data_IF_125451869866
#
_entry.id   IF_125451869866
#
_cell.length_a   1.000
_cell.length_b   1.000
_cell.length_c   1.000
_cell.angle_alpha   90.00
_cell.angle_beta   90.00
_cell.angle_gamma   90.00
#
_symmetry.space_group_name_H-M   'P 1'
#
loop_
_entity.id
_entity.type
_entity.pdbx_description
1 polymer ?
#
# COMPACT_ATOMS: atom_id res chain seq x y z
N UNK A 1 -14.37 -0.63 -15.00
CA UNK A 1 -13.17 -1.68 -14.54
C UNK A 1 -11.52 -1.12 -14.96
N UNK A 2 -11.11 -1.17 -15.78
CA UNK A 2 -9.97 -0.51 -16.03
C UNK A 2 -9.27 0.13 -14.93
N UNK A 3 -9.75 1.89 -14.26
CA UNK A 3 -9.22 2.47 -13.21
C UNK A 3 -9.16 2.02 -11.69
N UNK A 4 -10.07 0.87 -11.64
CA UNK A 4 -10.25 -0.41 -10.79
C UNK A 4 -8.84 -0.68 -10.52
N UNK A 5 -8.72 -1.26 -12.05
CA UNK A 5 -7.30 -2.08 -11.81
C UNK A 5 -5.86 -1.39 -11.88
N UNK A 6 -6.08 -0.20 -12.33
CA UNK A 6 -5.37 0.97 -12.21
C UNK A 6 -4.97 1.25 -10.86
N UNK A 7 -6.40 1.53 -9.85
CA UNK A 7 -6.19 1.45 -8.47
C UNK A 7 -5.33 0.70 -7.69
N UNK A 8 -5.40 -0.53 -8.18
CA UNK A 8 -4.46 -1.71 -7.43
C UNK A 8 -2.98 -1.39 -7.62
N UNK A 9 -2.70 -1.13 -9.21
CA UNK A 9 -1.64 -0.79 -9.93
C UNK A 9 -1.03 -0.14 -8.86
N UNK A 10 -1.47 0.70 -8.64
CA UNK A 10 -1.09 2.18 -7.99
C UNK A 10 -0.75 1.96 -6.50
N UNK A 11 -1.49 1.34 -6.33
CA UNK A 11 -1.64 0.95 -4.28
C UNK A 11 -0.45 -0.13 -4.36
N UNK A 12 -0.33 -1.39 -4.90
CA UNK A 12 0.59 -2.44 -4.63
C UNK A 12 1.99 -2.13 -5.40
N UNK A 13 1.95 -1.50 -6.41
CA UNK A 13 3.18 -1.36 -7.47
C UNK A 13 4.10 -0.17 -6.46
N UNK A 14 3.24 0.89 -6.30
CA UNK A 14 3.85 2.14 -5.54
C UNK A 14 4.43 2.03 -4.16
N UNK A 15 3.91 0.86 -3.31
CA UNK A 15 3.92 -0.03 -2.12
C UNK A 15 4.86 -1.12 -2.27
N UNK A 16 5.09 -1.70 -3.09
CA UNK A 16 6.00 -2.18 -3.30
C UNK A 16 7.34 -1.92 -3.89
N UNK A 17 7.36 -0.76 -4.96
CA UNK A 17 8.28 0.33 -4.25
C UNK A 17 9.11 0.76 -3.40
N UNK A 18 8.26 1.06 -2.59
CA UNK A 18 8.39 1.71 -1.50
C UNK A 18 9.28 0.84 -0.59
N UNK A 19 8.59 -0.07 -0.52
CA UNK A 19 9.13 -1.34 0.38
C UNK A 19 10.82 -1.95 -0.27
N UNK A 20 10.39 -1.62 -1.29
CA UNK A 20 11.86 -2.14 -2.03
C UNK A 20 13.04 -0.96 -2.20
N UNK A 21 12.93 0.01 -2.13
CA UNK A 21 13.44 1.41 -1.68
C UNK A 21 14.27 1.28 -0.33
N UNK A 22 13.50 1.22 0.61
CA UNK A 22 13.68 0.98 2.06
C UNK A 22 14.63 -0.06 2.17
N UNK A 23 14.49 -1.41 1.51
CA UNK A 23 15.50 -2.49 1.97
C UNK A 23 16.48 -2.06 1.19
N UNK A 24 16.74 -2.03 0.04
CA UNK A 24 17.50 -0.82 -0.75
C UNK A 24 19.07 0.07 -0.09
N UNK A 25 18.18 1.12 0.57
CA UNK A 25 18.89 1.80 1.33
C UNK A 25 19.16 0.77 2.44
N UNK A 26 18.58 0.38 3.19
CA UNK A 26 19.21 -0.30 4.53
C UNK A 26 20.13 -1.20 4.16
N UNK A 27 20.16 -1.96 3.12
CA UNK A 27 21.28 -2.87 2.60
C UNK A 27 22.55 -1.59 2.45
N UNK A 28 22.40 -1.06 1.85
CA UNK A 28 23.68 -0.23 1.03
C UNK A 28 24.07 0.60 2.23
N UNK A 29 23.97 0.74 3.56
CA UNK A 29 24.25 1.42 4.61
C UNK A 29 24.83 0.27 5.70
N UNK A 30 24.33 -0.93 5.25
CA UNK A 30 24.91 -1.98 6.31
C UNK A 30 24.48 -2.27 7.58
N UNK A 31 23.30 -1.34 7.58
CA UNK A 31 22.58 -1.58 9.07
C UNK A 31 21.23 -1.74 8.56
N UNK A 32 20.64 -3.32 8.57
CA UNK A 32 19.41 -3.28 8.59
C UNK A 32 18.06 -2.75 9.45
N UNK A 33 19.02 -1.66 10.75
CA UNK A 33 17.71 -1.67 11.81
C UNK A 33 18.00 0.34 11.16
N UNK A 34 19.07 1.09 10.97
CA UNK A 34 19.11 1.93 10.37
C UNK A 34 19.49 2.37 8.90
N UNK A 35 18.95 3.40 8.57
CA UNK A 35 19.55 3.67 7.56
C UNK A 35 18.25 3.57 6.07
N UNK A 36 16.90 3.16 7.33
CA UNK A 36 16.12 3.22 5.83
C UNK A 36 14.90 4.52 5.56
N UNK A 37 13.75 4.16 4.90
CA UNK A 37 12.81 5.25 4.61
C UNK A 37 12.84 6.43 6.31
N UNK A 38 12.89 7.44 6.74
CA UNK A 38 12.52 8.01 7.86
C UNK A 38 10.84 7.39 8.18
N UNK A 39 10.90 7.04 9.23
CA UNK A 39 9.52 6.20 9.82
C UNK A 39 8.14 7.23 9.30
N UNK A 40 8.09 8.38 9.47
CA UNK A 40 7.21 9.24 9.22
C UNK A 40 6.88 9.21 7.79
N UNK A 41 7.33 9.22 6.99
CA UNK A 41 7.90 8.53 5.39
C UNK A 41 7.40 7.98 4.98
N UNK A 42 7.50 6.95 5.59
CA UNK A 42 7.43 5.04 5.49
C UNK A 42 6.07 4.95 5.43
N UNK A 43 5.40 6.04 6.71
CA UNK A 43 3.92 5.63 6.51
C UNK A 43 3.24 6.77 5.83
N UNK A 44 3.57 7.86 5.39
CA UNK A 44 2.82 8.39 4.54
C UNK A 44 2.85 8.34 3.03
N UNK A 45 3.80 7.46 2.80
CA UNK A 45 3.53 6.59 1.34
C UNK A 45 2.68 6.01 1.14
N UNK A 46 2.09 5.17 2.09
CA UNK A 46 1.28 3.97 1.90
C UNK A 46 -0.32 5.37 2.15
N UNK A 47 -0.35 6.19 3.07
CA UNK A 47 -1.52 6.69 2.84
C UNK A 47 -1.72 7.01 1.75
N UNK A 48 -0.86 7.77 1.85
CA UNK A 48 -0.85 8.76 -0.45
C UNK A 48 -1.45 7.62 -1.14
N UNK A 49 -0.54 6.57 -1.29
CA UNK A 49 -0.87 5.56 -2.64
C UNK A 49 -2.65 5.22 -2.37
N UNK A 50 -2.77 4.88 -0.56
CA UNK A 50 -4.46 4.28 -0.56
C UNK A 50 -5.36 5.39 -0.81
N UNK A 51 -4.98 7.06 -0.96
CA UNK A 51 -5.77 7.89 -0.88
C UNK A 51 -6.27 7.83 -2.49
N UNK A 52 -5.23 7.85 -3.42
CA UNK A 52 -4.90 8.01 -5.01
C UNK A 52 -5.90 6.29 -5.74
N UNK A 53 -5.33 5.45 -4.94
CA UNK A 53 -5.97 3.89 -4.95
C UNK A 53 -7.63 4.06 -4.93
N UNK A 54 -8.12 4.68 -3.79
CA UNK A 54 -9.37 5.00 -3.16
C UNK A 54 -9.77 5.51 -4.54
N UNK A 55 -9.64 7.01 -4.41
CA UNK A 55 -9.93 7.95 -6.01
C UNK A 55 -9.90 7.24 -7.16
N UNK A 56 -9.64 6.91 -7.23
CA UNK A 56 -9.49 6.08 -8.46
C UNK A 56 -10.17 4.69 -8.80
N UNK A 57 -10.56 4.34 -7.49
CA UNK A 57 -11.26 2.79 -7.37
C UNK A 57 -12.81 3.53 -7.53
N UNK A 58 -13.28 4.95 -6.79
CA UNK A 58 -14.32 4.88 -6.85
C UNK A 58 -14.79 5.95 -7.95
N UNK A 59 -13.99 6.49 -9.06
CA UNK A 59 -14.40 6.75 -10.16
C UNK A 59 -14.30 5.74 -11.34
N UNK A 60 -13.92 4.26 -10.97
CA UNK A 60 -13.57 3.06 -11.55
C UNK A 60 -15.37 2.36 -11.20
N UNK A 61 -16.26 2.85 -10.61
CA UNK A 61 -17.31 2.10 -9.72
C UNK A 61 -18.25 3.21 -10.17
N UNK A 62 -18.22 4.21 -10.75
CA UNK A 62 -18.96 4.97 -11.74
C UNK A 62 -20.25 4.65 -12.01
N UNK A 63 -20.35 3.41 -12.97
CA UNK A 63 -20.85 2.80 -13.74
C UNK A 63 -22.15 2.29 -12.99
N UNK A 64 -21.80 2.03 -11.69
CA UNK A 64 -22.73 1.23 -10.80
C UNK A 64 -24.12 2.31 -10.27
N UNK A 65 -25.21 1.71 -11.10
CA UNK A 65 -26.65 2.94 -10.79
C UNK A 65 -26.88 2.81 -9.27
N UNK A 66 -26.89 1.88 -8.47
CA UNK A 66 -27.23 1.50 -7.28
C UNK A 66 -25.24 2.19 -6.52
N UNK A 67 -26.20 3.40 -5.65
CA UNK A 67 -24.86 3.15 -4.82
C UNK A 67 -24.61 2.51 -3.48
N UNK A 68 -25.36 2.04 -3.28
CA UNK A 68 -24.95 1.14 -2.12
C UNK A 68 -24.25 -0.37 -3.00
N UNK A 69 -24.28 -0.71 -3.93
CA UNK A 69 -23.39 -1.85 -4.39
C UNK A 69 -21.68 -0.91 -5.12
N UNK A 70 -22.16 0.11 -4.83
CA UNK A 70 -20.84 1.48 -5.33
C UNK A 70 -19.72 1.27 -3.79
N UNK A 71 -20.72 1.99 -2.49
CA UNK A 71 -20.09 1.70 -1.46
C UNK A 71 -19.50 0.16 -0.68
N UNK A 72 -20.30 -0.87 -1.24
CA UNK A 72 -19.97 -2.23 -0.69
C UNK A 72 -18.97 -2.69 -1.79
N UNK A 73 -18.41 -2.36 -2.86
CA UNK A 73 -17.33 -2.56 -3.68
C UNK A 73 -16.19 -1.67 -3.44
N UNK A 74 -16.02 -0.62 -2.81
CA UNK A 74 -15.26 0.40 -2.41
C UNK A 74 -14.88 0.13 -0.95
N UNK A 75 -15.76 -0.62 -0.52
CA UNK A 75 -15.31 -0.82 1.31
C UNK A 75 -15.02 -2.16 1.26
N UNK A 76 -15.02 -3.34 0.25
CA UNK A 76 -14.56 -4.28 0.30
C UNK A 76 -13.22 -4.39 -0.16
N UNK A 77 -12.90 -3.24 -1.69
CA UNK A 77 -11.55 -3.22 -1.83
C UNK A 77 -10.29 -2.35 -0.71
N UNK A 78 -10.98 -1.65 -0.23
CA UNK A 78 -10.56 -0.68 1.22
C UNK A 78 -9.80 -2.13 1.84
N UNK A 79 -11.05 -2.74 2.47
CA UNK A 79 -10.78 -4.12 3.17
C UNK A 79 -9.57 -4.67 2.95
N UNK A 80 -9.72 -5.60 1.94
CA UNK A 80 -8.40 -6.29 0.92
C UNK A 80 -7.26 -5.71 0.99
N UNK A 81 -6.97 -4.37 0.68
CA UNK A 81 -6.20 -3.56 0.69
C UNK A 81 -5.28 -3.45 1.56
N UNK A 82 -6.05 -2.70 2.49
CA UNK A 82 -5.37 -2.96 4.18
C UNK A 82 -5.23 -4.47 4.89
N UNK A 83 -5.67 -5.30 4.15
CA UNK A 83 -5.30 -6.36 4.83
C UNK A 83 -4.08 -7.10 3.82
N UNK A 84 -3.70 -6.71 2.66
CA UNK A 84 -2.34 -6.52 2.35
C UNK A 84 -1.74 -6.05 2.53
N UNK A 85 -2.12 -4.67 2.89
CA UNK A 85 -0.79 -3.83 3.38
C UNK A 85 -0.19 -4.43 5.03
N UNK A 86 -1.24 -4.91 6.17
CA UNK A 86 -0.61 -5.95 7.11
C UNK A 86 0.10 -6.93 6.67
N UNK A 87 -0.15 -7.74 6.01
CA UNK A 87 0.27 -8.79 6.10
C UNK A 87 1.91 -8.67 5.31
N UNK A 88 2.26 -7.50 4.23
CA UNK A 88 3.07 -7.16 3.55
C UNK A 88 4.00 -6.24 4.37
N UNK A 89 3.45 -5.80 5.27
CA UNK A 89 4.35 -4.97 6.76
C UNK A 89 4.61 -5.94 7.36
N UNK A 90 3.65 -6.64 7.62
CA UNK A 90 4.29 -7.47 8.88
C UNK A 90 5.38 -8.93 8.48
N UNK A 91 5.06 -9.28 6.92
CA UNK A 91 6.51 -10.71 6.76
C UNK A 91 7.14 -9.51 6.34
N UNK A 92 7.47 -8.48 5.82
CA UNK A 92 8.56 -7.24 5.81
C UNK A 92 9.37 -7.05 6.90
N UNK A 93 8.73 -6.62 7.82
CA UNK A 93 9.30 -6.29 9.49
C UNK A 93 10.18 -7.82 9.97
N UNK A 94 9.33 -8.75 9.92
CA UNK A 94 9.55 -10.14 10.54
C UNK A 94 10.55 -10.78 9.77
N UNK A 95 10.75 -10.85 8.26
CA UNK A 95 11.54 -11.42 7.41
C UNK A 95 12.62 -10.43 7.14
N UNK A 96 13.04 -9.52 7.51
CA UNK A 96 14.19 -8.65 6.94
C UNK A 96 15.26 -8.41 8.64
N UNK A 97 13.77 -8.86 9.67
CA UNK A 97 14.24 -8.64 10.89
C UNK A 97 14.24 -6.95 11.42
N UNK A 98 13.98 -5.98 10.68
CA UNK A 98 13.48 -4.59 10.88
C UNK A 98 13.23 -4.59 12.05
N UNK A 99 13.02 -3.99 13.24
CA UNK A 99 12.59 -3.66 14.10
C UNK A 99 12.12 -5.38 15.41
N UNK A 100 12.06 -6.20 14.83
CA UNK A 100 12.55 -7.05 15.80
C UNK A 100 13.43 -7.38 16.81
N UNK A 101 12.70 -7.28 17.82
CA UNK A 101 13.85 -7.41 19.51
C UNK A 101 14.31 -8.95 18.79
#
# INVERSE_FOLDING_TARGET
MLRTVIAWLVFLGGFGVAIGTDRFLRMRDGDVTAGGIPESLWFAIPIVLALVGAFLAWQGTGRLHATWKRIAVFLAQLVVGFVIYAMVVLWYVVGSGIDSL
#
